data_IF_855140776206
#
_entry.id   IF_855140776206
#
_cell.length_a   1.000
_cell.length_b   1.000
_cell.length_c   1.000
_cell.angle_alpha   90.00
_cell.angle_beta   90.00
_cell.angle_gamma   90.00
#
_symmetry.space_group_name_H-M   'P 1'
#
loop_
_entity.id
_entity.type
_entity.pdbx_description
1 polymer ?
#
# COMPACT_ATOMS: atom_id res chain seq x y z
N UNK A 1 -3.21 -17.77 11.51
CA UNK A 1 -3.93 -15.93 10.87
C UNK A 1 -3.82 -15.20 11.88
N UNK A 2 -3.76 -14.20 11.88
CA UNK A 2 -3.55 -13.28 13.03
C UNK A 2 -4.64 -13.09 13.43
N UNK A 3 -4.14 -12.46 14.75
CA UNK A 3 -5.53 -12.22 15.70
C UNK A 3 -6.56 -11.24 15.03
N UNK A 4 -8.11 -11.14 15.39
CA UNK A 4 -9.04 -10.42 14.84
C UNK A 4 -9.07 -10.13 13.36
N UNK A 5 -8.35 -11.79 12.93
CA UNK A 5 -8.59 -11.38 11.65
C UNK A 5 -10.36 -11.73 10.92
N UNK A 6 -11.09 -12.55 11.50
CA UNK A 6 -12.41 -12.88 11.31
C UNK A 6 -12.97 -11.81 12.32
N UNK A 7 -14.09 -11.49 11.80
CA UNK A 7 -14.99 -10.93 12.38
C UNK A 7 -16.42 -10.65 11.76
N UNK A 8 -17.69 -10.33 12.72
CA UNK A 8 -18.92 -10.14 12.65
C UNK A 8 -18.98 -9.75 10.96
N UNK A 9 -19.14 -10.39 10.35
CA UNK A 9 -19.46 -9.40 8.71
C UNK A 9 -18.75 -9.40 7.48
N UNK A 10 -17.33 -9.55 8.56
CA UNK A 10 -16.36 -9.25 7.55
C UNK A 10 -14.35 -9.77 7.96
N UNK A 11 -13.52 -10.12 6.99
CA UNK A 11 -12.27 -10.28 7.32
C UNK A 11 -11.56 -9.57 6.94
N UNK A 12 -10.32 -9.25 7.52
CA UNK A 12 -9.12 -8.13 7.98
C UNK A 12 -7.98 -8.89 8.01
N UNK A 13 -7.03 -8.69 7.01
CA UNK A 13 -5.46 -8.63 7.60
C UNK A 13 -4.73 -7.52 7.35
N UNK A 14 -4.00 -7.25 7.95
CA UNK A 14 -2.87 -6.27 7.70
C UNK A 14 -1.72 -7.19 7.47
N UNK A 15 -0.76 -6.23 6.38
CA UNK A 15 0.37 -6.47 5.80
C UNK A 15 1.54 -5.37 5.62
N UNK A 16 2.57 -5.38 6.04
CA UNK A 16 3.88 -4.86 6.30
C UNK A 16 4.35 -5.45 5.02
N UNK A 17 4.70 -4.81 3.82
CA UNK A 17 5.16 -5.07 2.31
C UNK A 17 6.67 -4.55 2.76
N UNK A 18 8.59 -5.79 2.75
CA UNK A 18 9.32 -4.44 2.65
C UNK A 18 9.61 -4.17 1.42
N UNK A 19 9.79 -3.42 1.56
CA UNK A 19 10.84 -2.53 0.27
C UNK A 19 12.25 -2.04 0.49
N UNK A 20 13.66 -3.09 -0.38
CA UNK A 20 14.59 -2.80 0.01
C UNK A 20 15.09 -1.33 0.25
N UNK A 21 16.03 -0.76 1.31
CA UNK A 21 16.40 0.42 1.45
C UNK A 21 14.95 1.32 1.51
N UNK A 22 14.05 1.16 1.94
CA UNK A 22 13.19 2.06 2.61
C UNK A 22 12.20 1.86 3.74
N UNK A 23 11.37 2.41 4.30
CA UNK A 23 10.71 1.64 5.36
C UNK A 23 9.28 0.88 4.54
N UNK A 24 8.80 -0.19 5.76
CA UNK A 24 7.49 -1.03 4.86
C UNK A 24 6.06 -0.38 4.86
N UNK A 25 6.12 -0.53 3.47
CA UNK A 25 4.55 0.13 3.16
C UNK A 25 3.49 -0.35 3.80
N UNK A 26 2.33 0.23 4.36
CA UNK A 26 1.02 -1.05 4.89
C UNK A 26 0.31 -0.78 4.15
N UNK A 27 -0.35 -2.27 4.07
CA UNK A 27 -1.37 -2.55 2.86
C UNK A 27 -2.10 -3.39 4.25
N UNK A 28 -3.63 -3.35 3.51
CA UNK A 28 -4.56 -4.60 4.56
C UNK A 28 -5.48 -5.04 3.55
N UNK A 29 -5.52 -6.01 3.65
CA UNK A 29 -6.97 -6.87 2.55
C UNK A 29 -8.18 -7.45 3.35
N UNK A 30 -9.18 -6.97 2.84
CA UNK A 30 -10.32 -6.83 3.61
C UNK A 30 -10.95 -7.91 2.53
N UNK A 31 -11.81 -8.99 3.11
CA UNK A 31 -13.04 -9.86 3.16
C UNK A 31 -14.46 -9.35 2.90
N UNK A 32 -15.30 -9.21 2.26
CA UNK A 32 -16.76 -8.88 2.86
C UNK A 32 -17.47 -10.29 2.08
N UNK A 33 -18.00 -10.91 2.66
CA UNK A 33 -19.16 -11.47 2.34
C UNK A 33 -20.41 -11.12 1.84
N UNK A 34 -20.69 -11.46 0.69
CA UNK A 34 -21.85 -10.67 -0.14
C UNK A 34 -22.83 -11.93 -1.03
N UNK A 35 -23.75 -12.27 0.17
CA UNK A 35 -24.25 -13.57 -0.11
C UNK A 35 -24.01 -14.77 -0.81
N UNK A 36 -23.71 -15.30 -1.82
CA UNK A 36 -22.51 -16.71 -2.49
C UNK A 36 -21.46 -16.02 -2.92
N UNK A 37 -21.27 -14.48 -2.80
CA UNK A 37 -20.16 -13.88 -3.18
C UNK A 37 -18.66 -13.57 -2.28
N UNK A 38 -17.46 -13.63 -2.22
CA UNK A 38 -16.77 -12.34 -1.35
C UNK A 38 -16.25 -12.24 -2.51
N UNK A 39 -16.45 -10.87 -2.06
CA UNK A 39 -15.69 -9.17 -2.31
C UNK A 39 -14.41 -9.14 -1.81
N UNK A 40 -13.61 -9.43 -2.43
CA UNK A 40 -12.03 -8.59 -1.82
C UNK A 40 -11.17 -7.70 -1.85
N UNK A 41 -11.22 -6.73 -0.80
CA UNK A 41 -10.69 -5.34 -1.15
C UNK A 41 -9.27 -5.72 -0.89
N UNK A 42 -8.14 -4.61 -1.66
CA UNK A 42 -7.14 -4.34 -1.51
C UNK A 42 -6.87 -3.16 -0.89
N UNK A 43 -5.95 -2.51 -0.18
CA UNK A 43 -6.40 -1.23 0.90
C UNK A 43 -4.66 -1.26 0.85
N UNK A 44 -3.92 0.01 0.29
CA UNK A 44 -3.09 0.93 0.24
C UNK A 44 -3.05 2.14 0.94
N UNK A 45 -2.32 2.35 1.73
CA UNK A 45 -2.72 3.58 2.44
C UNK A 45 -1.28 4.71 1.80
N UNK A 46 -1.94 5.66 0.49
CA UNK A 46 -1.29 6.40 -0.11
C UNK A 46 -1.50 7.77 0.48
N UNK A 47 -1.00 8.91 0.33
CA UNK A 47 -0.72 10.15 0.70
C UNK A 47 -2.07 10.91 0.55
N UNK A 48 -3.25 10.72 1.61
CA UNK A 48 -4.43 11.50 1.55
C UNK A 48 -5.39 11.00 1.08
N UNK A 49 -5.19 9.49 -0.28
CA UNK A 49 -6.00 8.76 -0.89
C UNK A 49 -6.01 7.56 -0.63
N UNK A 50 -7.25 7.02 -0.45
CA UNK A 50 -7.82 5.60 -0.53
C UNK A 50 -7.66 4.90 -1.51
N UNK A 51 -6.85 4.40 -2.49
CA UNK A 51 -6.97 3.56 -3.64
C UNK A 51 -7.31 2.12 -3.59
N UNK A 52 -8.65 1.94 -3.90
CA UNK A 52 -9.15 -0.05 -3.63
C UNK A 52 -9.31 -0.93 -4.87
N UNK A 53 -8.53 -1.63 -4.59
CA UNK A 53 -8.55 -2.67 -5.50
C UNK A 53 -9.69 -3.50 -5.17
N UNK A 54 -10.18 -4.25 -5.90
CA UNK A 54 -11.36 -5.55 -6.03
C UNK A 54 -11.36 -6.68 -7.22
N UNK A 55 -11.55 -7.50 -5.89
CA UNK A 55 -11.97 -8.49 -6.78
C UNK A 55 -12.90 -9.33 -6.43
N UNK A 56 -14.22 -9.85 -7.18
CA UNK A 56 -15.10 -10.67 -6.78
C UNK A 56 -15.45 -12.35 -6.59
N UNK A 57 -15.18 -12.63 -5.63
CA UNK A 57 -15.13 -14.31 -5.91
C UNK A 57 -16.29 -14.79 -4.89
N UNK A 58 -16.33 -16.28 -5.76
CA UNK A 58 -17.44 -16.89 -6.13
C UNK A 58 -16.87 -18.12 -5.50
N UNK A 59 -16.99 -18.59 -3.94
CA UNK A 59 -16.08 -19.71 -3.20
C UNK A 59 -16.99 -21.13 -3.70
N UNK A 60 -17.36 -20.88 -3.88
CA UNK A 60 -18.63 -22.18 -5.08
C UNK A 60 -17.56 -22.78 -6.04
N UNK A 61 -16.82 -21.94 -6.70
CA UNK A 61 -15.34 -22.16 -7.92
C UNK A 61 -14.40 -22.41 -7.32
N UNK A 62 -14.28 -22.36 -6.07
CA UNK A 62 -12.46 -22.86 -5.43
C UNK A 62 -12.47 -23.94 -4.33
N UNK A 63 -13.92 -23.87 -3.64
CA UNK A 63 -14.10 -24.90 -2.48
C UNK A 63 -15.37 -25.42 -2.89
N UNK A 64 -15.09 -26.78 -2.52
CA UNK A 64 -15.45 -28.21 -2.78
C UNK A 64 -16.62 -28.86 -1.64
N UNK A 65 -15.83 -29.60 -0.98
CA UNK A 65 -16.58 -30.23 0.33
C UNK A 65 -15.20 -29.35 1.11
N UNK A 66 -16.22 -29.21 2.75
CA UNK A 66 -15.70 -28.83 3.63
C UNK A 66 -15.07 -29.96 4.09
N UNK A 67 -14.09 -30.59 3.90
CA UNK A 67 -13.36 -32.19 4.72
C UNK A 67 -12.29 -31.55 5.41
N UNK A 68 -11.59 -32.22 6.76
CA UNK A 68 -10.41 -32.64 7.17
C UNK A 68 -9.29 -32.94 6.02
N UNK A 69 -9.72 -32.70 4.93
CA UNK A 69 -8.69 -33.48 3.71
C UNK A 69 -8.42 -32.59 3.24
N UNK A 70 -7.20 -30.90 3.27
CA UNK A 70 -6.69 -29.79 2.74
C UNK A 70 -7.01 -30.01 1.46
N UNK A 71 -6.35 -31.00 1.05
CA UNK A 71 -5.59 -30.96 -0.80
C UNK A 71 -7.32 -31.56 -1.47
N UNK A 72 -8.01 -31.79 -0.60
CA UNK A 72 -9.34 -32.34 -1.39
C UNK A 72 -10.76 -31.23 -1.41
N UNK A 73 -10.42 -29.87 -0.48
CA UNK A 73 -10.95 -29.16 -0.18
C UNK A 73 -11.26 -27.91 -1.54
N UNK A 74 -9.75 -27.47 -2.10
CA UNK A 74 -9.91 -26.38 -2.81
C UNK A 74 -9.22 -27.41 -3.99
N UNK A 75 -9.56 -26.00 -5.04
CA UNK A 75 -9.89 -26.43 -6.23
C UNK A 75 -9.26 -25.52 -7.28
N UNK A 76 -8.75 -25.54 -8.46
CA UNK A 76 -8.35 -24.69 -9.34
C UNK A 76 -7.80 -23.25 -8.54
N UNK A 77 -6.57 -23.98 -8.03
CA UNK A 77 -5.78 -22.80 -7.07
C UNK A 77 -5.07 -21.78 -8.20
N UNK A 78 -4.76 -22.59 -8.94
CA UNK A 78 -3.90 -21.57 -10.36
C UNK A 78 -4.57 -20.35 -10.70
N UNK A 79 -5.88 -20.96 -11.26
CA UNK A 79 -6.93 -20.28 -11.60
C UNK A 79 -7.19 -18.74 -10.75
N UNK A 80 -7.04 -19.22 -9.52
CA UNK A 80 -7.53 -18.35 -8.16
C UNK A 80 -6.61 -17.73 -7.71
N UNK A 81 -5.09 -18.00 -7.97
CA UNK A 81 -3.71 -17.15 -7.54
C UNK A 81 -3.80 -16.31 -8.34
N UNK A 82 -4.01 -16.79 -9.89
CA UNK A 82 -3.55 -15.52 -10.85
C UNK A 82 -4.64 -14.43 -10.77
N UNK A 83 -5.77 -14.67 -10.68
CA UNK A 83 -7.11 -14.09 -10.55
C UNK A 83 -6.61 -13.06 -9.39
N UNK A 84 -6.17 -13.43 -8.16
CA UNK A 84 -5.84 -12.22 -7.01
C UNK A 84 -4.75 -11.78 -7.27
N UNK A 85 -3.37 -12.03 -7.79
CA UNK A 85 -2.75 -11.22 -8.22
C UNK A 85 -2.49 -10.28 -8.74
N UNK A 86 -3.44 -11.05 -10.57
CA UNK A 86 -3.30 -9.52 -11.59
C UNK A 86 -4.21 -9.03 -10.52
N UNK A 87 -5.38 -8.83 -10.10
CA UNK A 87 -6.24 -8.37 -10.24
C UNK A 87 -5.73 -7.07 -8.75
N UNK A 88 -5.69 -7.84 -7.66
CA UNK A 88 -5.37 -7.25 -6.81
C UNK A 88 -3.59 -6.88 -5.86
N UNK A 89 -3.18 -7.87 -5.87
CA UNK A 89 -1.75 -7.88 -5.64
C UNK A 89 -0.96 -6.92 -6.29
N UNK A 90 -0.71 -7.17 -7.53
CA UNK A 90 0.23 -6.59 -8.09
C UNK A 90 -0.16 -4.97 -8.48
N UNK A 91 -1.56 -4.70 -9.01
CA UNK A 91 -1.89 -3.59 -8.57
C UNK A 91 -1.38 -2.37 -7.27
N UNK A 92 -1.63 -2.96 -5.90
CA UNK A 92 -1.37 -2.75 -5.16
C UNK A 92 -0.36 -2.67 -4.55
N UNK A 93 0.71 -3.16 -4.84
CA UNK A 93 2.46 -3.14 -4.51
C UNK A 93 2.36 -1.99 -5.48
N UNK A 94 2.25 -1.41 -6.96
CA UNK A 94 2.51 -1.03 -8.14
C UNK A 94 2.38 0.68 -7.23
N UNK A 95 1.31 0.64 -6.74
CA UNK A 95 0.67 1.56 -6.02
C UNK A 95 1.65 2.20 -5.23
N UNK A 96 1.54 1.13 -4.38
CA UNK A 96 2.55 1.42 -2.66
C UNK A 96 3.96 2.15 -3.40
N UNK A 97 5.02 1.52 -4.49
CA UNK A 97 6.30 1.51 -4.83
C UNK A 97 5.99 3.09 -5.61
N UNK A 98 4.61 3.24 -6.02
CA UNK A 98 4.50 4.76 -6.64
C UNK A 98 4.70 5.98 -5.56
N UNK A 99 3.60 5.49 -4.74
CA UNK A 99 3.20 6.28 -2.98
C UNK A 99 4.88 6.44 -3.08
N UNK A 100 5.63 5.38 -2.31
CA UNK A 100 7.00 5.59 -1.54
C UNK A 100 7.68 6.53 -2.70
N UNK A 101 7.35 6.33 -3.77
CA UNK A 101 8.87 7.15 -4.87
C UNK A 101 8.18 9.20 -4.80
N UNK A 102 6.95 8.85 -4.58
CA UNK A 102 7.02 10.04 -4.94
C UNK A 102 6.97 10.91 -3.45
N UNK A 103 7.19 10.17 -2.52
CA UNK A 103 6.91 10.91 -0.83
C UNK A 103 8.87 11.33 -0.77
N UNK A 104 9.63 10.63 -1.65
CA UNK A 104 11.24 10.60 -1.64
C UNK A 104 11.53 11.71 -2.53
N UNK A 105 10.56 11.93 -3.49
CA UNK A 105 10.93 13.13 -4.47
C UNK A 105 10.68 14.39 -3.87
N UNK A 106 9.74 14.18 -2.96
CA UNK A 106 9.04 15.39 -2.23
C UNK A 106 10.28 16.11 -1.08
N UNK A 107 10.82 14.95 -0.10
CA UNK A 107 12.06 15.21 0.89
C UNK A 107 12.89 15.48 0.09
N UNK A 108 13.15 15.46 -1.08
CA UNK A 108 14.19 15.69 -1.96
C UNK A 108 14.32 17.33 -2.25
N UNK A 109 13.21 17.78 -2.76
CA UNK A 109 12.76 19.33 -2.89
C UNK A 109 13.04 19.98 -1.55
N UNK A 110 12.21 19.39 -0.58
CA UNK A 110 12.08 20.37 0.60
C UNK A 110 13.95 20.55 0.62
N UNK A 111 14.65 19.74 1.04
CA UNK A 111 16.24 19.50 1.04
C UNK A 111 17.06 20.61 0.09
N UNK A 112 16.48 20.76 -0.85
CA UNK A 112 16.97 21.54 -1.87
C UNK A 112 16.38 22.91 -1.85
N UNK A 113 14.97 23.41 -1.70
CA UNK A 113 14.32 24.45 -0.70
C UNK A 113 15.05 25.16 0.37
N UNK A 114 15.11 24.28 1.02
CA UNK A 114 15.97 25.10 2.89
C UNK A 114 17.84 25.12 2.62
N UNK A 115 18.46 24.47 1.61
CA UNK A 115 19.45 24.48 0.83
C UNK A 115 19.56 26.12 0.21
N UNK A 116 18.62 26.49 -0.88
CA UNK A 116 18.75 27.33 -1.59
C UNK A 116 18.02 28.73 -0.32
N UNK A 117 17.10 28.59 0.52
CA UNK A 117 16.61 29.39 1.43
C UNK A 117 18.01 29.97 2.72
N UNK A 118 18.94 28.73 3.08
CA UNK A 118 20.26 29.20 4.19
C UNK A 118 21.16 30.16 3.23
N UNK A 119 21.04 29.41 1.68
CA UNK A 119 22.58 30.55 0.85
C UNK A 119 21.79 31.63 0.76
N UNK A 120 20.44 32.18 0.42
CA UNK A 120 20.02 33.22 0.44
C UNK A 120 20.11 34.41 1.37
N UNK A 121 19.60 33.57 2.37
CA UNK A 121 19.63 34.49 4.11
C UNK A 121 21.12 34.67 4.30
N UNK A 122 22.15 34.20 3.75
CA UNK A 122 23.73 33.81 3.62
C UNK A 122 24.37 35.33 3.41
N UNK A 123 23.62 35.53 2.02
CA UNK A 123 23.72 36.03 0.86
C UNK A 123 23.57 37.94 1.49
N UNK A 124 22.18 37.92 1.84
CA UNK A 124 21.68 38.97 2.06
C UNK A 124 22.50 39.62 3.92
N UNK A 125 22.67 38.50 4.60
CA UNK A 125 23.50 39.49 5.78
C UNK A 125 25.15 39.49 5.40
N UNK A 126 25.71 39.05 4.41
CA UNK A 126 26.56 39.52 3.47
C UNK A 126 26.47 41.04 2.89
N UNK A 127 25.29 41.48 2.22
CA UNK A 127 25.33 42.60 1.41
C UNK A 127 25.02 43.45 2.55
N UNK A 128 24.82 43.31 3.62
CA UNK A 128 24.34 44.37 4.73
C UNK A 128 26.00 44.93 5.31
N UNK A 129 26.55 43.91 5.43
CA UNK A 129 27.76 44.41 5.85
C UNK A 129 28.82 45.08 5.36
N UNK A 130 28.50 45.38 3.86
CA UNK A 130 29.62 46.23 2.95
C UNK A 130 29.07 47.55 3.21
N UNK A 131 27.78 48.23 3.44
CA UNK A 131 27.19 49.32 3.60
C UNK A 131 27.26 49.96 5.14
N UNK A 132 28.33 48.82 6.38
CA UNK A 132 28.50 50.02 7.13
C UNK A 132 30.44 50.58 7.76
N UNK A 133 30.88 50.37 6.45
CA UNK A 133 31.80 50.84 6.01
C UNK A 133 32.45 52.06 5.55
N UNK A 134 32.02 53.10 6.58
CA UNK A 134 32.35 54.86 5.94
C UNK A 134 32.35 55.19 7.03
#
# INVERSE_FOLDING_TARGET
MPTGWKQLGYYKCMYHLPFPGREPGECSIAGVPMASSLIVHGLARSDGSFKTEHVQLKPSDFVTNLSGNVPSVYVGLDRLSRQFKDTVCLPLQNELATAIDKLMRNVTIDKHQGIQWAITSMLEDLDYADDLGL
#
